data_IF_284501127934
#
_entry.id   IF_284501127934
#
_cell.length_a   1.000
_cell.length_b   1.000
_cell.length_c   1.000
_cell.angle_alpha   90.00
_cell.angle_beta   90.00
_cell.angle_gamma   90.00
#
_symmetry.space_group_name_H-M   'P 1'
#
loop_
_entity.id
_entity.type
_entity.pdbx_description
1 polymer ?
#
# COMPACT_ATOMS: atom_id res chain seq x y z
N UNK A 1 18.31 -4.68 7.01
CA UNK A 1 17.00 -3.68 6.72
C UNK A 1 16.10 -3.29 7.99
N UNK A 2 15.71 -4.17 8.59
CA UNK A 2 14.60 -3.83 9.90
C UNK A 2 15.64 -2.95 10.88
N UNK A 3 16.85 -3.21 11.02
CA UNK A 3 17.85 -2.20 11.82
C UNK A 3 17.80 -0.55 11.12
N UNK A 4 17.39 -0.17 10.15
CA UNK A 4 17.75 0.80 9.47
C UNK A 4 16.61 1.26 9.55
N UNK A 5 15.28 0.59 9.67
CA UNK A 5 13.71 0.95 9.62
C UNK A 5 13.62 1.64 11.04
N UNK A 6 14.06 0.76 12.13
CA UNK A 6 13.85 1.10 13.20
C UNK A 6 14.32 1.92 14.45
N UNK A 7 15.47 2.65 13.47
CA UNK A 7 16.34 3.97 13.39
C UNK A 7 15.77 5.08 12.44
N UNK A 8 14.36 4.87 11.74
CA UNK A 8 14.06 5.76 11.30
C UNK A 8 15.23 6.63 10.35
N UNK A 9 16.31 5.59 9.78
CA UNK A 9 16.95 5.93 8.60
C UNK A 9 16.71 7.29 7.64
N UNK A 10 16.81 8.16 7.13
CA UNK A 10 16.20 9.04 6.20
C UNK A 10 16.41 8.86 5.07
N UNK A 11 17.22 8.36 4.82
CA UNK A 11 17.95 7.83 3.76
C UNK A 11 17.37 6.68 2.59
N UNK A 12 16.38 6.38 3.64
CA UNK A 12 15.56 5.43 2.79
C UNK A 12 14.16 5.87 3.06
N UNK A 13 13.88 7.01 3.46
CA UNK A 13 12.50 7.58 3.73
C UNK A 13 12.72 8.28 1.98
N UNK A 14 11.12 7.94 1.74
CA UNK A 14 10.06 8.27 0.50
C UNK A 14 9.41 9.41 1.12
N UNK A 15 9.63 10.80 0.25
CA UNK A 15 8.65 11.63 0.68
C UNK A 15 7.20 11.14 0.60
N UNK A 16 5.72 11.25 1.51
CA UNK A 16 4.80 11.01 1.33
C UNK A 16 3.98 11.85 2.31
N UNK A 17 2.98 12.55 1.83
CA UNK A 17 2.13 13.86 2.29
C UNK A 17 1.05 13.15 2.82
N UNK A 18 0.93 13.46 4.52
CA UNK A 18 -0.07 13.03 4.91
C UNK A 18 -1.50 13.95 5.12
N UNK A 19 -2.52 13.15 4.75
CA UNK A 19 -3.48 13.91 4.80
C UNK A 19 -4.53 13.03 5.59
N UNK A 20 -5.48 13.67 6.51
CA UNK A 20 -6.32 13.07 7.40
C UNK A 20 -7.70 14.68 7.78
N UNK A 21 -8.59 14.00 7.25
CA UNK A 21 -9.86 14.70 7.94
C UNK A 21 -10.09 14.54 9.59
N UNK A 22 -9.66 13.18 9.71
CA UNK A 22 -10.20 12.85 11.40
C UNK A 22 -9.24 13.23 11.97
N UNK A 23 -8.07 13.92 11.90
CA UNK A 23 -7.01 13.89 12.70
C UNK A 23 -5.62 14.61 12.35
N UNK A 24 -5.29 15.59 12.94
CA UNK A 24 -3.63 16.49 12.67
C UNK A 24 -2.53 15.68 13.67
N UNK A 25 -1.29 15.51 12.99
CA UNK A 25 -0.21 15.24 13.91
C UNK A 25 0.02 15.75 14.86
N UNK A 26 1.00 15.33 15.51
CA UNK A 26 1.44 16.23 17.23
C UNK A 26 -0.26 16.24 17.58
N UNK A 27 -1.21 16.01 17.79
CA UNK A 27 -2.65 16.48 18.22
C UNK A 27 -2.88 14.89 19.06
N UNK A 28 -3.64 15.44 20.08
CA UNK A 28 -3.83 14.54 21.11
C UNK A 28 -4.99 14.44 20.52
N UNK A 29 -6.14 13.08 20.66
CA UNK A 29 -7.51 13.03 20.10
C UNK A 29 -8.06 11.86 21.36
N UNK A 30 -9.19 11.75 21.67
CA UNK A 30 -9.39 10.39 21.97
C UNK A 30 -9.93 9.45 20.86
N UNK A 31 -9.30 8.39 21.12
CA UNK A 31 -9.61 6.79 20.22
C UNK A 31 -11.01 6.67 19.95
N UNK A 32 -11.65 6.72 21.08
CA UNK A 32 -13.37 5.92 21.15
C UNK A 32 -14.44 6.37 20.42
N UNK A 33 -14.22 8.22 20.23
CA UNK A 33 -14.89 8.91 19.54
C UNK A 33 -15.43 8.42 17.69
N UNK A 34 -14.80 7.34 17.41
CA UNK A 34 -15.05 6.66 15.71
C UNK A 34 -14.41 5.95 15.84
N UNK A 35 -14.85 4.90 15.21
CA UNK A 35 -14.70 3.27 14.83
C UNK A 35 -13.16 3.18 14.40
N UNK A 36 -13.26 4.14 13.45
CA UNK A 36 -12.15 3.90 12.27
C UNK A 36 -11.78 5.59 11.35
N UNK A 37 -10.67 5.54 11.81
CA UNK A 37 -9.89 6.72 11.81
C UNK A 37 -9.17 6.37 10.34
N UNK A 38 -9.49 7.23 9.07
CA UNK A 38 -8.53 7.10 7.68
C UNK A 38 -7.71 8.08 7.62
N UNK A 39 -5.96 7.68 7.88
CA UNK A 39 -5.34 7.93 7.49
C UNK A 39 -4.16 7.78 6.43
N UNK A 40 -3.67 8.64 5.60
CA UNK A 40 -3.92 8.99 3.86
C UNK A 40 -2.22 9.12 4.07
N UNK A 41 -1.62 8.65 3.33
CA UNK A 41 0.19 9.40 2.96
C UNK A 41 -0.21 9.12 1.27
N UNK A 42 0.18 10.15 0.74
CA UNK A 42 0.49 10.25 -1.08
C UNK A 42 1.78 10.83 -0.94
N UNK A 43 2.20 10.09 -2.34
CA UNK A 43 3.87 10.21 -2.54
C UNK A 43 3.98 10.99 -3.37
N UNK A 44 3.20 10.96 -5.00
CA UNK A 44 3.17 11.79 -6.53
C UNK A 44 2.48 13.02 -6.37
N UNK A 45 2.21 13.67 -5.10
CA UNK A 45 1.70 14.95 -5.15
C UNK A 45 1.81 16.18 -6.07
N UNK A 46 3.31 15.64 -6.54
CA UNK A 46 4.39 17.15 -7.03
C UNK A 46 5.37 16.60 -8.04
N UNK A 47 5.43 15.36 -8.04
CA UNK A 47 6.60 13.97 -8.38
C UNK A 47 5.80 13.26 -9.56
N UNK A 48 5.07 13.60 -10.60
CA UNK A 48 4.26 12.18 -11.63
C UNK A 48 5.07 11.54 -12.54
N UNK A 49 6.84 11.69 -12.67
CA UNK A 49 7.82 11.04 -13.44
C UNK A 49 8.16 9.71 -12.57
N UNK A 50 7.89 9.73 -11.22
CA UNK A 50 8.41 8.69 -10.22
C UNK A 50 6.82 8.05 -9.73
N UNK A 51 7.67 6.31 -10.16
CA UNK A 51 7.08 5.02 -9.28
C UNK A 51 7.73 4.83 -7.49
N UNK A 52 7.22 4.76 -6.61
CA UNK A 52 7.68 4.47 -5.56
C UNK A 52 7.57 3.14 -4.56
N UNK A 53 8.37 2.13 -4.69
CA UNK A 53 8.47 1.32 -3.75
C UNK A 53 8.36 1.03 -2.05
N UNK A 54 7.32 0.39 -1.64
CA UNK A 54 7.24 0.59 0.11
C UNK A 54 8.10 -1.24 0.20
N UNK A 55 8.75 -0.18 1.01
CA UNK A 55 9.91 -1.48 1.68
C UNK A 55 9.05 -1.51 3.68
N UNK A 56 8.88 -0.68 3.92
CA UNK A 56 8.55 -0.72 4.94
C UNK A 56 7.50 1.02 5.53
N UNK A 57 7.13 0.65 6.68
CA UNK A 57 6.38 2.02 7.13
C UNK A 57 6.23 2.13 9.10
N UNK A 58 6.54 3.22 9.26
CA UNK A 58 6.74 3.75 10.63
C UNK A 58 5.54 4.61 11.42
N UNK A 59 5.06 4.48 12.37
CA UNK A 59 4.42 5.01 13.13
C UNK A 59 5.01 5.40 14.49
N UNK A 60 4.83 6.59 15.12
CA UNK A 60 5.29 6.78 16.42
C UNK A 60 3.95 7.82 17.16
N UNK A 61 3.62 5.97 17.81
CA UNK A 61 2.66 6.85 18.59
C UNK A 61 2.70 6.81 19.73
N UNK A 62 1.60 7.96 20.75
CA UNK A 62 2.13 8.44 22.28
C UNK A 62 0.75 7.86 22.88
N UNK A 63 0.52 7.28 23.76
CA UNK A 63 -0.41 7.28 25.21
C UNK A 63 -0.58 7.82 26.12
N UNK A 64 -1.21 8.21 26.66
CA UNK A 64 -1.79 9.17 28.13
C UNK A 64 -1.36 7.74 29.12
N UNK A 65 -0.45 8.42 30.10
CA UNK A 65 -0.28 7.06 31.33
C UNK A 65 -0.94 6.76 31.51
N UNK A 66 -1.10 5.09 32.09
CA UNK A 66 -2.07 4.43 32.12
C UNK A 66 -3.36 3.43 31.36
N UNK A 67 -3.11 4.67 29.87
CA UNK A 67 -3.56 3.69 28.70
C UNK A 67 -4.19 2.24 28.51
N UNK A 68 -5.20 2.29 28.69
CA UNK A 68 -5.76 0.77 28.13
C UNK A 68 -6.12 0.40 26.67
N UNK A 69 -5.76 1.51 26.02
CA UNK A 69 -5.84 1.63 24.59
C UNK A 69 -4.67 1.23 23.81
N UNK A 70 -4.69 0.47 22.49
CA UNK A 70 -3.45 -0.14 21.75
C UNK A 70 -3.76 -0.15 20.57
N UNK A 71 -3.50 0.86 19.67
CA UNK A 71 -3.65 0.90 18.13
C UNK A 71 -3.24 -0.06 17.80
N UNK A 72 -4.45 -0.50 16.78
CA UNK A 72 -4.90 -1.43 15.84
C UNK A 72 -4.77 -0.99 14.66
N UNK A 73 -3.79 -1.62 13.50
CA UNK A 73 -3.64 -0.85 12.28
C UNK A 73 -3.92 -1.70 11.35
N UNK A 74 -4.82 -1.13 10.48
CA UNK A 74 -4.82 -1.95 8.56
C UNK A 74 -4.55 -1.40 7.53
N UNK A 75 -3.57 -2.09 6.38
CA UNK A 75 -3.14 -1.16 5.70
C UNK A 75 -4.22 -1.55 4.43
N UNK A 76 -4.14 -0.27 3.62
CA UNK A 76 -4.85 -0.52 2.06
C UNK A 76 -3.61 0.02 1.17
N UNK A 77 -3.16 -0.67 0.22
CA UNK A 77 -2.42 0.53 -0.78
C UNK A 77 -2.88 0.73 -2.25
N UNK A 78 -2.62 1.62 -2.47
CA UNK A 78 -3.02 1.89 -4.07
C UNK A 78 -1.70 2.06 -4.64
N UNK A 79 -1.17 1.49 -5.71
CA UNK A 79 0.49 1.33 -6.43
C UNK A 79 0.43 2.67 -7.68
N UNK A 80 -0.72 3.30 -8.15
CA UNK A 80 -0.79 3.59 -9.43
C UNK A 80 -1.29 5.19 -8.82
N UNK A 81 -2.42 5.59 -8.10
CA UNK A 81 -3.79 6.13 -8.12
C UNK A 81 -4.93 5.75 -8.06
N UNK A 82 -5.98 5.93 -7.96
CA UNK A 82 -7.21 5.69 -7.92
C UNK A 82 -8.12 6.10 -6.34
N UNK A 83 -8.65 5.22 -6.39
CA UNK A 83 -9.96 5.08 -5.19
C UNK A 83 -9.63 4.27 -4.04
N UNK A 84 -10.20 4.78 -2.97
CA UNK A 84 -9.93 3.53 -1.74
C UNK A 84 -10.52 2.64 -2.19
N UNK A 85 -11.84 2.30 -2.67
CA UNK A 85 -12.16 0.83 -3.43
C UNK A 85 -11.31 -0.12 -4.35
N UNK A 86 -10.28 0.65 -5.26
CA UNK A 86 -9.33 0.28 -5.90
C UNK A 86 -8.04 0.05 -5.16
N UNK A 87 -7.39 -0.21 -4.18
CA UNK A 87 -6.85 -0.05 -3.34
C UNK A 87 -6.91 -1.38 -2.28
N UNK A 88 -5.98 -2.08 -2.26
CA UNK A 88 -5.10 -3.98 -1.87
C UNK A 88 -5.41 -3.58 -0.44
N UNK A 89 -6.11 -5.03 0.40
CA UNK A 89 -5.70 -4.68 1.87
C UNK A 89 -4.27 -6.11 2.02
N UNK A 90 -3.21 -4.72 2.58
CA UNK A 90 -2.20 -5.89 3.50
C UNK A 90 -2.64 -7.16 4.56
N UNK A 91 -2.17 -8.24 4.19
CA UNK A 91 -3.02 -9.33 4.97
C UNK A 91 -1.55 -8.89 6.17
N UNK A 92 -1.45 -8.27 6.95
CA UNK A 92 -0.35 -8.40 8.02
C UNK A 92 -0.87 -9.61 8.98
N UNK A 93 0.52 -9.97 9.62
CA UNK A 93 0.37 -11.37 10.06
C UNK A 93 -0.25 -12.10 10.02
N UNK A 94 -0.71 -12.32 8.61
CA UNK A 94 -1.09 -13.36 7.75
C UNK A 94 -0.29 -14.08 6.53
N UNK A 95 -0.74 -15.39 6.40
CA UNK A 95 0.01 -16.03 5.21
C UNK A 95 1.60 -15.88 4.88
N UNK A 96 2.42 -15.77 6.11
CA UNK A 96 3.77 -15.35 6.63
C UNK A 96 4.02 -13.68 6.08
N UNK A 97 3.26 -12.90 6.08
CA UNK A 97 3.54 -11.51 5.69
C UNK A 97 3.94 -10.91 7.41
N UNK A 98 4.73 -9.89 7.24
CA UNK A 98 5.36 -9.10 8.50
C UNK A 98 4.07 -8.34 9.61
N UNK A 99 4.59 -8.99 10.67
CA UNK A 99 3.72 -7.97 11.94
C UNK A 99 4.58 -6.92 12.26
N UNK A 100 3.21 -5.96 12.97
CA UNK A 100 3.88 -4.77 13.25
C UNK A 100 4.90 -5.14 14.46
N UNK A 101 6.06 -4.61 14.59
CA UNK A 101 7.12 -4.11 15.68
C UNK A 101 6.32 -2.93 16.40
N UNK A 102 6.26 -2.76 18.12
CA UNK A 102 6.46 -2.17 18.65
C UNK A 102 7.48 -1.80 19.29
N UNK A 103 8.59 -0.65 19.39
CA UNK A 103 9.54 0.03 20.05
C UNK A 103 9.07 0.64 20.74
N UNK A 104 9.53 1.01 22.17
CA UNK A 104 9.40 1.74 23.21
C UNK A 104 10.43 3.23 23.11
N UNK A 105 9.61 4.14 23.12
CA UNK A 105 10.55 5.52 23.26
C UNK A 105 10.91 5.61 24.87
N UNK A 106 12.14 6.21 24.53
CA UNK A 106 12.50 6.99 25.93
C UNK A 106 12.22 8.78 26.18
N UNK A 107 10.70 8.23 26.33
CA UNK A 107 10.33 9.59 26.54
C UNK A 107 9.04 9.41 28.02
N UNK A 108 8.97 10.56 28.32
CA UNK A 108 7.80 10.72 29.62
C UNK A 108 6.52 10.20 29.60
N UNK A 109 5.96 9.94 28.01
CA UNK A 109 4.47 9.28 28.32
C UNK A 109 5.18 7.82 27.20
N UNK A 110 4.16 7.15 27.32
CA UNK A 110 3.82 5.81 26.51
C UNK A 110 3.94 5.82 25.23
N UNK A 111 5.27 6.29 24.83
CA UNK A 111 5.17 6.24 23.41
C UNK A 111 6.31 5.24 22.60
N UNK A 112 5.29 4.82 21.65
CA UNK A 112 6.45 3.39 20.51
C UNK A 112 6.56 4.16 19.24
N UNK A 113 7.19 3.58 18.47
CA UNK A 113 7.07 3.11 16.90
C UNK A 113 7.24 2.08 16.88
N UNK A 114 6.06 2.21 16.10
CA UNK A 114 4.89 1.21 15.34
C UNK A 114 5.42 0.52 13.95
N UNK A 115 6.51 -0.15 13.94
CA UNK A 115 7.16 -0.29 12.28
C UNK A 115 6.69 -1.90 11.70
N UNK A 116 6.21 -1.53 10.54
CA UNK A 116 6.26 -2.95 9.51
C UNK A 116 6.78 -2.63 8.89
N UNK A 117 8.39 -3.81 8.41
CA UNK A 117 8.89 -4.12 7.57
C UNK A 117 8.67 -5.44 6.46
N UNK A 118 7.95 -5.07 5.62
CA UNK A 118 8.06 -5.75 4.25
C UNK A 118 9.23 -6.07 3.86
N UNK A 119 10.08 -5.61 3.74
CA UNK A 119 11.65 -5.97 2.68
C UNK A 119 11.17 -6.27 1.36
N UNK A 120 12.38 -7.38 1.12
CA UNK A 120 12.53 -7.50 -0.34
C UNK A 120 11.29 -8.28 -0.86
N UNK A 121 10.94 -9.31 0.05
CA UNK A 121 9.79 -10.32 -0.40
C UNK A 121 8.27 -9.94 -0.52
N UNK A 122 8.22 -8.76 0.38
CA UNK A 122 6.92 -8.26 0.44
C UNK A 122 6.53 -6.97 0.05
N UNK A 123 7.92 -6.22 -0.77
CA UNK A 123 8.02 -5.39 -1.45
C UNK A 123 6.56 -4.73 -2.52
N UNK A 124 6.44 -3.65 -2.39
CA UNK A 124 5.41 -3.02 -3.49
C UNK A 124 5.42 -1.80 -4.03
N UNK A 125 4.59 -1.54 -4.82
CA UNK A 125 4.50 -0.29 -5.33
C UNK A 125 3.52 0.41 -4.95
N UNK A 126 4.02 1.88 -3.91
CA UNK A 126 2.52 2.86 -3.54
C UNK A 126 2.50 3.96 -4.32
N UNK A 127 1.47 4.69 -4.61
CA UNK A 127 1.11 6.16 -4.71
C UNK A 127 0.17 6.31 -3.24
N UNK A 128 -0.79 5.56 -3.41
CA UNK A 128 -1.32 6.46 -2.34
C UNK A 128 -1.20 4.94 -0.77
N UNK A 129 -1.64 5.31 -0.02
CA UNK A 129 -1.52 4.51 1.26
C UNK A 129 -2.33 4.66 2.11
N UNK A 130 -3.32 4.20 2.44
CA UNK A 130 -4.58 3.63 3.46
C UNK A 130 -4.47 3.18 4.64
N UNK A 131 -4.12 3.95 6.07
CA UNK A 131 -3.95 3.48 7.36
C UNK A 131 -5.13 3.40 7.74
N UNK A 132 -5.99 2.65 8.34
CA UNK A 132 -7.02 2.46 9.31
C UNK A 132 -7.16 2.50 10.73
N UNK A 133 -6.97 3.22 11.66
CA UNK A 133 -6.35 2.92 13.11
C UNK A 133 -8.02 2.66 13.61
N UNK A 134 -7.84 1.90 14.64
CA UNK A 134 -8.65 1.87 15.13
C UNK A 134 -8.05 1.57 16.34
N UNK A 135 -9.20 1.69 17.76
CA UNK A 135 -8.58 1.58 19.26
C UNK A 135 -8.62 -0.39 19.64
N UNK A 136 -8.21 -0.42 20.38
CA UNK A 136 -8.49 -1.52 21.00
C UNK A 136 -8.28 -1.68 22.21
N UNK A 137 -9.30 -2.20 23.43
CA UNK A 137 -8.86 -2.30 24.81
C UNK A 137 -8.05 -3.31 25.07
N UNK A 138 -6.83 -3.19 26.07
CA UNK A 138 -5.83 -4.18 25.92
C UNK A 138 -6.13 -5.45 27.40
N UNK A 139 -6.92 -6.24 26.37
CA UNK A 139 -7.37 -7.64 27.42
C UNK A 139 -5.91 -8.01 28.06
N UNK A 140 -6.43 -8.44 29.16
CA UNK A 140 -5.51 -8.94 30.37
C UNK A 140 -5.64 -10.26 29.82
N UNK A 141 -4.06 -10.71 30.16
CA UNK A 141 -3.40 -12.56 29.46
C UNK A 141 -4.34 -13.49 29.35
N UNK A 142 -4.49 -13.98 27.90
CA UNK A 142 -5.24 -15.78 28.49
C UNK A 142 -6.20 -15.82 28.04
N UNK A 143 -6.91 -15.05 27.03
CA UNK A 143 -8.13 -15.73 26.22
C UNK A 143 -7.79 -16.11 24.89
N UNK A 144 -7.81 -17.06 24.02
CA UNK A 144 -7.53 -17.97 22.84
C UNK A 144 -7.60 -17.04 21.61
N UNK A 145 -6.75 -16.50 21.09
CA UNK A 145 -6.69 -15.83 19.66
C UNK A 145 -6.75 -16.48 18.29
N UNK A 146 -8.24 -16.56 18.63
CA UNK A 146 -8.83 -17.61 17.13
C UNK A 146 -9.98 -16.49 16.77
N UNK A 147 -9.68 -15.72 15.87
CA UNK A 147 -10.38 -15.33 14.45
C UNK A 147 -12.13 -15.14 14.37
N UNK A 148 -12.43 -14.26 15.19
CA UNK A 148 -13.67 -13.94 14.65
C UNK A 148 -14.00 -12.26 15.33
N UNK A 149 -14.01 -11.32 14.52
CA UNK A 149 -14.16 -9.89 15.03
C UNK A 149 -15.16 -9.30 14.71
N UNK A 150 -15.81 -9.62 16.03
CA UNK A 150 -17.26 -8.39 16.85
C UNK A 150 -16.45 -6.96 16.78
N UNK A 151 -17.23 -6.05 16.33
CA UNK A 151 -16.96 -4.85 16.80
C UNK A 151 -17.37 -4.76 18.24
N UNK A 152 -16.05 -4.42 18.84
CA UNK A 152 -16.37 -3.61 20.34
C UNK A 152 -17.95 -2.91 20.50
N UNK A 153 -18.66 -3.50 21.01
CA UNK A 153 -20.29 -3.21 20.66
C UNK A 153 -20.05 -2.30 22.22
N UNK A 154 -20.66 -1.06 22.42
CA UNK A 154 -20.48 -0.04 23.46
C UNK A 154 -20.21 -0.46 24.69
N UNK A 155 -18.78 -1.37 25.61
CA UNK A 155 -19.14 -1.38 26.80
C UNK A 155 -18.62 -0.18 27.07
N UNK A 156 -19.13 0.50 28.05
CA UNK A 156 -19.33 1.64 29.07
C UNK A 156 -18.20 2.70 28.72
N UNK A 157 -18.14 3.85 28.19
CA UNK A 157 -17.13 4.42 27.68
C UNK A 157 -16.08 5.30 28.48
N UNK A 158 -16.99 5.19 30.17
CA UNK A 158 -16.17 5.18 31.28
C UNK A 158 -14.94 3.94 31.72
N UNK A 159 -14.75 3.29 30.52
CA UNK A 159 -13.45 2.07 31.01
C UNK A 159 -12.64 1.92 30.03
N UNK A 160 -12.66 2.85 28.89
CA UNK A 160 -11.78 3.21 28.12
C UNK A 160 -10.77 4.52 28.14
N UNK A 161 -10.06 4.21 29.00
CA UNK A 161 -9.18 5.97 30.15
C UNK A 161 -7.91 5.84 28.74
N UNK A 162 -8.34 6.87 28.33
CA UNK A 162 -6.85 7.21 27.59
C UNK A 162 -7.12 8.86 26.28
N UNK A 163 -6.23 8.99 26.01
CA UNK A 163 -5.91 9.57 24.69
C UNK A 163 -4.62 9.32 23.93
N UNK A 164 -4.47 9.23 22.40
CA UNK A 164 -3.92 8.51 21.19
C UNK A 164 -3.16 10.41 21.29
N UNK A 165 -2.31 10.35 20.83
CA UNK A 165 -1.38 10.97 19.87
C UNK A 165 -0.19 10.65 18.51
N UNK A 166 -0.49 10.44 17.71
CA UNK A 166 0.20 10.42 16.16
C UNK A 166 1.20 11.50 16.14
N UNK A 167 3.12 10.52 16.39
CA UNK A 167 3.57 12.85 16.54
C UNK A 167 4.04 12.44 14.63
N UNK A 168 4.50 11.19 14.15
CA UNK A 168 4.71 11.31 13.28
C UNK A 168 4.38 9.80 11.96
N UNK A 169 4.50 10.16 10.51
CA UNK A 169 4.47 8.51 10.48
C UNK A 169 5.77 8.19 9.01
N UNK A 170 6.07 7.87 8.96
CA UNK A 170 7.01 7.40 7.53
C UNK A 170 6.86 6.12 7.31
N UNK A 171 7.29 7.07 5.72
CA UNK A 171 7.25 5.68 4.54
C UNK A 171 9.07 5.38 4.20
N UNK A 172 9.04 3.97 4.16
CA UNK A 172 10.66 3.70 3.77
C UNK A 172 10.60 2.81 2.33
N UNK A 173 11.46 3.10 1.84
CA UNK A 173 11.57 2.67 0.38
C UNK A 173 12.80 3.21 -0.63
N UNK A 174 12.04 2.95 -1.99
CA UNK A 174 12.63 4.09 -3.11
C UNK A 174 12.39 4.26 -4.26
N UNK A 175 12.36 5.41 -4.97
CA UNK A 175 11.70 6.03 -6.18
C UNK A 175 12.52 5.67 -6.80
N UNK A 176 11.86 5.09 -8.31
CA UNK A 176 12.37 4.88 -9.57
C UNK A 176 11.40 5.94 -10.74
N UNK A 177 12.14 6.25 -11.76
CA UNK A 177 11.90 7.09 -12.66
C UNK A 177 11.03 6.48 -13.51
N UNK A 178 9.88 6.65 -13.91
CA UNK A 178 9.07 6.72 -14.30
C UNK A 178 8.68 7.41 -15.95
N UNK A 179 8.68 6.69 -16.82
CA UNK A 179 8.38 7.33 -18.23
C UNK A 179 7.05 7.18 -19.06
N UNK A 180 5.81 7.86 -18.88
CA UNK A 180 4.53 7.12 -19.26
C UNK A 180 4.83 7.45 -20.86
N UNK A 181 5.87 8.31 -21.45
CA UNK A 181 5.85 8.39 -22.78
C UNK A 181 6.17 7.24 -23.79
N UNK A 182 7.44 6.93 -22.99
CA UNK A 182 7.99 4.95 -23.66
C UNK A 182 6.84 4.08 -23.99
N UNK A 183 6.27 4.09 -22.51
CA UNK A 183 4.81 3.12 -22.99
C UNK A 183 3.60 3.35 -23.55
N UNK A 184 3.32 4.98 -23.73
CA UNK A 184 2.67 4.97 -24.95
C UNK A 184 3.02 4.91 -26.18
N UNK A 185 4.37 5.16 -26.71
CA UNK A 185 4.70 5.04 -28.25
C UNK A 185 4.18 3.58 -28.34
N UNK A 186 4.77 2.43 -27.42
CA UNK A 186 4.67 1.30 -27.59
C UNK A 186 3.05 0.86 -27.68
N UNK A 187 2.31 1.29 -27.33
CA UNK A 187 1.02 0.91 -27.18
C UNK A 187 0.66 1.89 -28.65
N UNK A 188 1.25 3.01 -29.20
CA UNK A 188 0.87 3.74 -30.46
C UNK A 188 1.42 2.54 -31.81
N UNK A 189 2.51 1.93 -31.14
CA UNK A 189 3.09 0.78 -31.92
C UNK A 189 1.97 -0.49 -32.72
N UNK A 190 1.07 -0.63 -31.82
CA UNK A 190 0.54 -1.64 -31.76
C UNK A 190 -0.85 -1.42 -33.02
N UNK A 191 -1.09 0.20 -32.91
CA UNK A 191 -2.16 0.43 -34.09
C UNK A 191 -1.54 1.01 -35.23
N UNK A 192 0.01 1.73 -35.33
CA UNK A 192 0.25 2.20 -36.62
C UNK A 192 1.52 1.57 -36.09
N UNK A 193 2.01 0.41 -36.74
CA UNK A 193 3.02 -0.90 -36.85
C UNK A 193 4.31 0.40 -37.66
N UNK A 194 3.35 0.58 -38.75
CA UNK A 194 4.27 1.05 -39.57
C UNK A 194 5.04 2.11 -39.69
N UNK A 195 5.20 3.19 -38.76
CA UNK A 195 5.47 4.20 -37.95
C UNK A 195 6.97 4.27 -36.82
N UNK A 196 7.04 2.77 -36.38
CA UNK A 196 8.29 2.90 -35.18
C UNK A 196 8.32 1.75 -34.87
N UNK A 197 8.22 0.40 -35.75
CA UNK A 197 8.73 -0.83 -35.41
C UNK A 197 7.50 -1.97 -35.79
N UNK A 198 8.00 -3.39 -35.46
CA UNK A 198 6.80 -4.47 -35.59
C UNK A 198 6.21 -5.05 -34.50
N UNK A 199 4.82 -4.70 -34.57
CA UNK A 199 3.51 -4.98 -33.96
C UNK A 199 3.94 -5.70 -32.70
N UNK A 200 5.11 -6.67 -33.50
CA UNK A 200 5.16 -8.53 -32.56
C UNK A 200 6.40 -7.46 -31.18
N UNK A 201 7.34 -7.12 -31.67
CA UNK A 201 8.04 -6.45 -30.90
C UNK A 201 8.00 -5.42 -30.06
N UNK A 202 6.97 -4.77 -30.18
CA UNK A 202 5.54 -3.88 -28.88
C UNK A 202 5.31 -4.94 -27.92
N UNK A 203 4.60 -5.63 -28.66
CA UNK A 203 3.55 -6.49 -27.95
C UNK A 203 4.64 -7.24 -27.02
N UNK A 204 5.70 -7.57 -27.25
CA UNK A 204 6.64 -8.41 -26.51
C UNK A 204 7.64 -7.67 -25.56
N UNK A 205 7.74 -6.37 -25.91
CA UNK A 205 7.93 -5.56 -24.68
C UNK A 205 6.69 -4.92 -23.69
N UNK A 206 5.62 -4.69 -24.00
CA UNK A 206 4.85 -4.71 -22.87
C UNK A 206 4.52 -5.91 -22.29
N UNK A 207 4.25 -7.11 -22.85
CA UNK A 207 4.21 -8.25 -21.85
C UNK A 207 5.56 -8.78 -20.93
N UNK A 208 6.70 -7.77 -20.78
CA UNK A 208 8.05 -7.99 -19.97
C UNK A 208 7.60 -6.75 -19.28
N UNK A 209 7.03 -5.84 -19.33
CA UNK A 209 6.81 -4.63 -18.97
C UNK A 209 5.18 -5.26 -17.60
N UNK A 210 4.46 -5.67 -18.42
CA UNK A 210 3.43 -6.66 -17.09
C UNK A 210 4.13 -7.01 -16.84
N UNK A 211 4.99 -8.29 -16.57
CA UNK A 211 5.69 -9.39 -16.03
C UNK A 211 6.37 -8.49 -14.80
N UNK A 212 7.01 -7.41 -15.24
CA UNK A 212 7.93 -6.76 -14.08
C UNK A 212 7.09 -5.97 -13.12
N UNK A 213 5.97 -5.38 -13.86
CA UNK A 213 5.19 -4.53 -12.52
C UNK A 213 4.04 -5.72 -11.76
N UNK A 214 3.84 -6.64 -12.52
CA UNK A 214 2.79 -7.50 -11.69
C UNK A 214 3.66 -8.84 -10.84
N UNK A 215 4.89 -8.88 -10.94
CA UNK A 215 5.89 -9.56 -10.23
C UNK A 215 6.18 -8.66 -8.45
N UNK A 216 5.84 -7.52 -8.82
CA UNK A 216 5.92 -6.43 -7.51
C UNK A 216 4.41 -6.42 -6.77
N UNK A 217 3.50 -7.29 -7.12
CA UNK A 217 2.37 -7.57 -6.02
C UNK A 217 2.96 -8.57 -5.41
N UNK A 218 2.91 -8.20 -3.95
CA UNK A 218 3.23 -8.69 -2.92
C UNK A 218 2.33 -10.74 -3.44
N UNK A 219 3.01 -11.08 -2.82
CA UNK A 219 2.90 -12.69 -2.84
C UNK A 219 1.89 -13.30 -2.06
N UNK A 220 0.33 -12.55 -2.53
CA UNK A 220 -0.59 -13.24 -1.80
C UNK A 220 -1.38 -14.48 -2.13
N UNK A 221 -3.05 -15.08 -2.26
CA UNK A 221 -3.49 -15.74 -2.48
C UNK A 221 -4.03 -15.22 -3.86
N UNK A 222 -4.22 -14.42 -4.61
CA UNK A 222 -4.46 -13.71 -5.78
C UNK A 222 -3.23 -12.97 -6.11
N UNK A 223 -3.14 -13.37 -7.99
CA UNK A 223 -2.18 -12.74 -8.46
C UNK A 223 -3.04 -11.21 -9.21
N UNK A 224 -2.64 -10.25 -8.29
CA UNK A 224 -2.99 -8.55 -8.92
C UNK A 224 -2.68 -8.27 -10.30
N UNK A 225 -2.95 -7.72 -10.60
CA UNK A 225 -2.60 -7.56 -12.17
C UNK A 225 -2.87 -5.57 -11.95
N UNK A 226 -1.30 -5.34 -11.64
CA UNK A 226 -0.99 -3.77 -11.34
C UNK A 226 -0.83 -3.27 -12.81
N UNK A 227 -0.42 -3.86 -13.58
CA UNK A 227 -0.45 -3.14 -14.57
C UNK A 227 -1.26 -2.58 -15.51
N UNK A 228 -2.58 -3.51 -15.09
CA UNK A 228 -4.22 -2.56 -15.75
C UNK A 228 -4.01 -1.33 -14.91
N UNK A 229 -3.48 -1.56 -13.65
CA UNK A 229 -3.75 -0.82 -12.87
C UNK A 229 -3.28 0.97 -13.00
N UNK A 230 -1.59 0.44 -13.74
CA UNK A 230 -0.61 1.43 -14.15
C UNK A 230 -1.86 2.09 -15.50
N UNK A 231 -1.44 1.13 -16.24
CA UNK A 231 -2.37 1.92 -17.73
C UNK A 231 -3.11 3.31 -17.78
N UNK A 232 -4.03 2.49 -16.66
CA UNK A 232 -5.70 3.01 -16.20
C UNK A 232 -5.00 4.69 -15.63
N UNK A 233 -4.45 4.37 -14.58
CA UNK A 233 -4.09 5.75 -13.67
C UNK A 233 -2.65 6.19 -14.00
N UNK A 234 -1.59 5.76 -14.80
CA UNK A 234 -0.59 6.47 -14.83
C UNK A 234 -0.94 7.15 -16.02
N UNK A 235 -1.00 6.12 -17.43
CA UNK A 235 -1.15 6.50 -18.52
C UNK A 235 -2.44 7.19 -18.84
N UNK A 236 -3.31 7.69 -18.15
CA UNK A 236 -4.80 7.76 -18.26
C UNK A 236 -5.40 7.18 -19.63
N UNK A 237 -5.18 5.98 -19.55
CA UNK A 237 -5.88 5.19 -20.73
C UNK A 237 -7.67 4.99 -20.42
N UNK A 238 -8.53 4.78 -20.89
CA UNK A 238 -9.92 4.46 -20.81
C UNK A 238 -9.83 2.85 -20.80
N UNK A 239 -10.97 2.95 -20.26
CA UNK A 239 -11.20 0.93 -19.24
C UNK A 239 -11.63 0.41 -21.06
N UNK A 240 -11.86 1.01 -22.09
CA UNK A 240 -12.00 0.45 -23.37
C UNK A 240 -10.32 0.05 -24.40
N UNK A 241 -10.02 1.01 -23.62
CA UNK A 241 -8.16 1.04 -24.25
C UNK A 241 -8.00 -0.18 -23.72
N UNK A 242 -7.72 0.12 -22.69
CA UNK A 242 -6.95 -1.00 -21.57
C UNK A 242 -7.79 -2.77 -21.57
N UNK A 243 -8.92 -2.51 -22.06
CA UNK A 243 -9.51 -4.22 -22.63
C UNK A 243 -8.81 -4.45 -23.66
N UNK A 244 -8.52 -3.35 -24.92
CA UNK A 244 -8.55 -3.71 -26.09
C UNK A 244 -6.73 -4.34 -26.22
N UNK A 245 -5.71 -3.27 -25.32
CA UNK A 245 -4.69 -3.60 -25.19
C UNK A 245 -4.46 -5.42 -24.50
N UNK A 246 -5.38 -5.17 -23.56
CA UNK A 246 -5.20 -6.70 -23.09
C UNK A 246 -5.75 -8.50 -23.99
N UNK A 247 -6.59 -7.88 -24.65
CA UNK A 247 -7.14 -8.50 -25.52
C UNK A 247 -5.93 -8.87 -26.89
N UNK A 248 -4.99 -7.75 -26.96
CA UNK A 248 -3.86 -8.29 -28.24
C UNK A 248 -2.72 -8.78 -27.62
N UNK A 249 -2.24 -8.58 -26.22
CA UNK A 249 -1.82 -9.41 -25.62
C UNK A 249 -1.64 -10.62 -25.27
N UNK A 250 -2.89 -11.18 -24.59
CA UNK A 250 -3.44 -12.63 -24.33
C UNK A 250 -3.71 -13.21 -25.80
N UNK A 251 -3.96 -12.44 -26.90
CA UNK A 251 -3.91 -13.19 -28.43
C UNK A 251 -2.40 -13.29 -28.72
N UNK A 252 -1.59 -12.55 -28.65
CA UNK A 252 -0.03 -13.01 -28.84
C UNK A 252 0.37 -14.26 -27.63
N UNK A 253 0.17 -13.60 -26.77
CA UNK A 253 0.71 -14.97 -25.10
C UNK A 253 0.34 -16.11 -25.46
N UNK A 254 -0.77 -16.62 -25.84
CA UNK A 254 -1.51 -17.73 -26.65
C UNK A 254 -0.31 -18.70 -27.62
N UNK A 255 0.44 -17.59 -28.25
CA UNK A 255 1.10 -18.36 -29.72
C UNK A 255 2.38 -19.11 -28.21
N UNK A 256 2.76 -18.32 -27.40
CA UNK A 256 3.99 -18.70 -26.46
C UNK A 256 3.71 -19.47 -25.69
N UNK A 257 5.10 -20.41 -25.76
CA UNK A 257 5.29 -21.45 -24.37
C UNK A 257 5.08 -20.74 -22.96
N UNK A 258 4.71 -21.90 -21.89
CA UNK A 258 4.21 -21.32 -20.74
C UNK A 258 4.14 -19.48 -20.43
N UNK A 259 2.85 -19.43 -21.25
CA UNK A 259 2.00 -18.39 -20.98
C UNK A 259 1.89 -17.90 -19.29
N UNK A 260 2.17 -17.16 -18.11
CA UNK A 260 1.66 -16.79 -17.33
C UNK A 260 0.33 -16.30 -17.47
N UNK A 261 -0.83 -16.84 -17.11
CA UNK A 261 -2.22 -16.08 -16.65
C UNK A 261 -2.14 -15.36 -15.20
N UNK A 262 -2.47 -13.91 -15.42
CA UNK A 262 -2.73 -12.73 -13.84
C UNK A 262 -3.91 -12.89 -13.77
N UNK A 263 -4.84 -13.20 -12.76
CA UNK A 263 -5.76 -12.92 -12.25
C UNK A 263 -6.40 -11.48 -12.71
N UNK A 264 -7.22 -11.71 -13.54
CA UNK A 264 -7.84 -9.61 -13.67
C UNK A 264 -8.50 -9.94 -12.53
N UNK A 265 -8.02 -9.84 -11.29
CA UNK A 265 -9.28 -8.93 -9.92
C UNK A 265 -9.01 -7.40 -10.68
N UNK A 266 -10.35 -7.08 -10.40
CA UNK A 266 -10.71 -5.62 -10.57
C UNK A 266 -10.30 -4.57 -9.44
N UNK A 267 -8.55 -4.64 -9.37
CA UNK A 267 -8.25 -3.16 -8.56
C UNK A 267 -8.16 -2.21 -9.28
N UNK A 268 -8.64 -2.03 -10.54
CA UNK A 268 -8.86 -0.43 -10.86
C UNK A 268 -9.80 -0.71 -12.29
N UNK A 269 -10.90 -1.56 -12.10
CA UNK A 269 -11.91 -1.08 -13.14
C UNK A 269 -12.84 -0.39 -12.96
#
# INVERSE_FOLDING_TARGET
>A
LGYLLQRADRRLEVHAIFISNDMRLNSWFDPSWRKRMLLTLKSNKYKTNMVHMLLGISLQVCLTKNSTLEPALTLYINPFGGSHSESWYIPVNENGFPDWKATKLDLPFECYNWTLTLGNKWKTFFETIHIYLRSRIKTQDGANDSVYYEPAEITDPAQSLGYMKINSIQVFGYSMHFDPEAIRDLILQLDYPYTQGSQDTAILQLLEIRDRVNRLSPAGQQKMDLFACLLRHRLKLTPSEVVRIFASLQAFSARLPNSVEYETTKLCS
#
